data_IF_307443972590
#
_entry.id   IF_307443972590
#
_cell.length_a   1.000
_cell.length_b   1.000
_cell.length_c   1.000
_cell.angle_alpha   90.00
_cell.angle_beta   90.00
_cell.angle_gamma   90.00
#
_symmetry.space_group_name_H-M   'P 1'
#
loop_
_entity.id
_entity.type
_entity.pdbx_description
1 polymer ?
#
# COMPACT_ATOMS: atom_id res chain seq x y z
N UNK A 1 -7.25 -18.99 -8.25
CA UNK A 1 -8.71 -18.30 -8.06
C UNK A 1 -8.08 -17.13 -7.73
N UNK A 2 -7.62 -16.00 -8.41
CA UNK A 2 -7.44 -14.74 -7.93
C UNK A 2 -8.54 -13.83 -7.46
N UNK A 3 -8.78 -14.05 -6.52
CA UNK A 3 -9.89 -13.04 -5.60
C UNK A 3 -9.15 -11.57 -6.42
N UNK A 4 -9.91 -11.05 -6.74
CA UNK A 4 -9.94 -9.76 -7.54
C UNK A 4 -10.15 -8.85 -5.84
N UNK A 5 -9.17 -8.86 -5.09
CA UNK A 5 -8.93 -8.03 -3.75
C UNK A 5 -8.84 -7.13 -4.46
N UNK A 6 -9.67 -6.37 -4.00
CA UNK A 6 -9.42 -4.47 -3.70
C UNK A 6 -8.18 -4.22 -2.98
N UNK A 7 -7.95 -5.08 -1.96
CA UNK A 7 -6.95 -5.14 -1.07
C UNK A 7 -5.39 -5.60 -1.39
N UNK A 8 -4.60 -3.89 -1.26
CA UNK A 8 -3.44 -4.41 -1.83
C UNK A 8 -2.65 -4.47 -0.44
N UNK A 9 -1.32 -5.16 -0.55
CA UNK A 9 -0.48 -5.33 0.18
C UNK A 9 1.10 -4.37 -0.02
N UNK A 10 1.63 -3.60 0.94
CA UNK A 10 2.83 -2.79 0.60
C UNK A 10 3.38 -3.17 1.75
N UNK A 11 4.40 -3.62 1.47
CA UNK A 11 5.75 -4.14 2.08
C UNK A 11 6.85 -3.24 2.22
N UNK A 12 7.64 -2.95 2.77
CA UNK A 12 9.19 -2.50 3.40
C UNK A 12 9.27 -1.19 3.26
N UNK A 13 8.02 -1.04 4.45
CA UNK A 13 7.52 0.64 4.11
C UNK A 13 8.72 1.11 5.55
N UNK A 14 9.01 2.03 6.18
CA UNK A 14 10.16 2.72 6.86
C UNK A 14 9.10 2.96 8.30
N UNK A 15 9.88 2.09 8.91
CA UNK A 15 9.20 2.66 10.39
C UNK A 15 8.11 3.72 10.87
N UNK A 16 8.90 5.14 9.91
CA UNK A 16 8.14 6.16 10.33
C UNK A 16 7.02 6.84 10.04
N UNK A 17 6.60 5.40 8.76
CA UNK A 17 5.45 5.64 7.87
C UNK A 17 3.91 6.15 8.47
N UNK A 18 3.21 6.76 8.33
CA UNK A 18 1.77 6.56 8.69
C UNK A 18 0.50 6.69 7.92
N UNK A 19 -0.63 6.38 8.35
CA UNK A 19 -1.76 5.78 7.71
C UNK A 19 -2.06 6.99 6.77
N UNK A 20 -1.25 8.60 6.99
CA UNK A 20 -2.21 9.63 6.02
C UNK A 20 -0.80 9.59 4.80
N UNK A 21 0.21 8.91 5.11
CA UNK A 21 1.14 8.90 4.30
C UNK A 21 0.32 8.17 3.22
N UNK A 22 0.21 6.78 3.65
CA UNK A 22 -0.14 5.78 2.54
C UNK A 22 -1.73 6.39 1.55
N UNK A 23 -2.41 6.85 2.49
CA UNK A 23 -3.45 7.52 1.94
C UNK A 23 -3.37 8.74 0.85
N UNK A 24 -2.76 9.70 1.46
CA UNK A 24 -2.23 10.52 0.44
C UNK A 24 -1.36 10.01 -1.10
N UNK A 25 -0.62 8.87 -0.55
CA UNK A 25 0.25 8.24 -1.49
C UNK A 25 -0.68 6.95 -2.47
N UNK A 26 -1.85 6.73 -2.31
CA UNK A 26 -2.89 5.72 -2.85
C UNK A 26 -4.12 6.38 -3.05
N UNK A 27 -4.46 8.16 -3.01
CA UNK A 27 -5.56 8.32 -3.00
C UNK A 27 -5.39 8.80 -4.23
N UNK A 28 -4.64 8.69 -5.08
CA UNK A 28 -4.18 9.37 -6.92
C UNK A 28 -4.63 8.23 -7.49
N UNK A 29 -4.72 6.61 -6.88
CA UNK A 29 -4.99 5.90 -7.86
C UNK A 29 -6.61 5.33 -7.50
N UNK A 30 -7.35 5.50 -6.75
CA UNK A 30 -8.93 5.44 -6.37
C UNK A 30 -9.09 5.35 -5.20
N UNK A 31 -10.47 5.32 -4.68
CA UNK A 31 -10.91 6.17 -3.55
C UNK A 31 -10.79 4.51 -2.90
N UNK A 32 -9.75 5.13 -1.34
CA UNK A 32 -9.62 3.92 -0.15
C UNK A 32 -10.53 3.46 0.78
N UNK A 33 -10.69 2.76 1.14
CA UNK A 33 -11.88 2.36 2.29
C UNK A 33 -11.41 1.88 3.63
N UNK A 34 -10.36 1.32 3.24
CA UNK A 34 -9.56 1.06 4.58
C UNK A 34 -7.92 0.72 4.35
N UNK A 35 -7.41 1.39 5.61
CA UNK A 35 -6.11 1.26 5.51
C UNK A 35 -5.67 0.26 6.97
N UNK A 36 -5.01 -0.94 6.77
CA UNK A 36 -4.73 -1.28 7.97
C UNK A 36 -2.66 -1.47 7.59
N UNK A 37 -2.13 0.19 8.65
CA UNK A 37 -0.66 -0.16 8.60
C UNK A 37 -0.60 -0.92 9.59
N UNK A 38 0.34 -1.80 9.82
CA UNK A 38 1.08 -2.90 11.05
C UNK A 38 2.55 -2.31 11.06
N UNK A 39 3.22 -1.88 12.01
CA UNK A 39 4.21 -1.25 12.11
C UNK A 39 4.90 -1.89 13.50
N UNK A 40 5.53 -3.27 12.99
CA UNK A 40 6.12 -4.22 14.08
C UNK A 40 7.39 -3.04 14.48
N UNK A 41 7.74 -3.63 15.84
CA UNK A 41 9.05 -2.84 16.65
C UNK A 41 10.12 -3.42 15.98
N UNK A 42 10.40 -4.25 15.13
CA UNK A 42 11.44 -4.52 14.25
C UNK A 42 11.14 -4.39 12.54
N UNK A 43 11.25 -3.53 12.22
CA UNK A 43 11.48 -3.14 10.71
C UNK A 43 11.86 -4.33 9.51
N UNK A 44 11.52 -4.29 8.52
CA UNK A 44 10.63 -3.53 7.77
C UNK A 44 8.67 -3.20 8.19
N UNK A 45 8.43 -2.41 8.13
CA UNK A 45 6.80 -1.91 8.62
C UNK A 45 5.80 -2.43 6.92
N UNK A 46 4.64 -3.31 7.13
CA UNK A 46 4.37 -3.22 6.65
C UNK A 46 2.39 -2.50 6.54
N UNK A 47 1.44 -2.58 5.01
CA UNK A 47 0.39 -1.72 4.99
C UNK A 47 -0.72 -2.38 4.12
N UNK A 48 -1.62 -2.79 4.61
CA UNK A 48 -2.55 -3.26 3.97
C UNK A 48 -3.83 -2.22 3.57
N UNK A 49 -3.95 -1.66 2.06
CA UNK A 49 -5.25 -0.61 1.57
C UNK A 49 -5.98 -1.41 1.18
N UNK A 50 -7.28 -0.91 1.46
CA UNK A 50 -8.17 -1.47 0.43
C UNK A 50 -8.85 -0.60 -0.46
N UNK A 51 -9.30 -0.66 -1.57
CA UNK A 51 -9.75 0.38 -2.10
C UNK A 51 -11.34 -0.12 -2.42
N UNK A 52 -11.98 0.69 -2.89
CA UNK A 52 -13.63 0.53 -3.53
C UNK A 52 -13.46 0.25 -4.99
N UNK A 53 -12.62 -0.39 -5.61
CA UNK A 53 -12.61 -0.84 -7.01
C UNK A 53 -11.26 -1.55 -6.88
N UNK A 54 -11.32 -2.98 -7.45
CA UNK A 54 -10.08 -4.25 -7.56
C UNK A 54 -9.58 -3.46 -9.40
N UNK A 55 -9.60 -2.58 -9.38
CA UNK A 55 -8.77 -1.87 -10.64
C UNK A 55 -8.06 -0.86 -10.55
N UNK A 56 -8.13 -0.24 -9.55
CA UNK A 56 -7.56 0.95 -8.83
C UNK A 56 -6.57 0.15 -7.42
N UNK A 57 -6.57 -1.03 -6.99
CA UNK A 57 -5.89 -1.51 -6.45
C UNK A 57 -4.88 -2.14 -7.73
N UNK A 58 -5.27 -2.79 -8.91
CA UNK A 58 -4.46 -3.53 -9.95
C UNK A 58 -3.51 -2.16 -10.41
N UNK A 59 -4.19 -0.65 -10.53
CA UNK A 59 -3.34 0.49 -11.00
C UNK A 59 -2.11 0.75 -9.72
N UNK A 60 -2.60 0.20 -8.92
CA UNK A 60 -1.57 0.90 -7.62
C UNK A 60 -0.67 -0.14 -7.29
N UNK A 61 -0.85 -1.07 -7.64
CA UNK A 61 0.12 -2.46 -7.68
C UNK A 61 1.18 -2.50 -9.17
N UNK A 62 0.53 -2.68 -9.96
CA UNK A 62 0.99 -2.12 -11.03
C UNK A 62 2.23 -0.41 -10.87
N UNK A 63 1.84 0.18 -10.33
CA UNK A 63 2.22 2.16 -10.51
C UNK A 63 3.52 1.91 -9.04
N UNK A 64 3.47 1.01 -8.47
CA UNK A 64 3.96 1.20 -6.85
C UNK A 64 5.20 -0.49 -7.08
N UNK A 65 5.04 -1.67 -7.41
CA UNK A 65 5.49 -2.91 -7.39
C UNK A 65 6.37 -2.69 -8.06
N UNK A 66 7.96 -1.94 -7.17
CA UNK A 66 9.04 -1.81 -7.82
C UNK A 66 9.47 -0.20 -7.47
N UNK A 67 8.21 0.59 -6.73
CA UNK A 67 8.77 2.11 -6.96
C UNK A 67 9.82 1.84 -5.35
N UNK A 68 10.95 2.88 -6.16
CA UNK A 68 12.00 3.42 -4.68
C UNK A 68 11.21 4.39 -3.92
N UNK A 69 10.74 3.78 -2.91
CA UNK A 69 9.84 5.01 -2.09
C UNK A 69 11.69 4.43 -0.57
N UNK A 70 12.53 6.16 -0.23
CA UNK A 70 13.10 6.35 0.32
C UNK A 70 14.30 5.19 0.36
N UNK A 71 14.66 5.24 -0.66
CA UNK A 71 15.60 4.10 -0.64
C UNK A 71 15.64 2.50 -0.40
N UNK A 72 13.99 2.19 -0.08
CA UNK A 72 13.39 0.95 -0.06
C UNK A 72 12.50 0.46 -1.25
N UNK A 73 12.69 -0.81 -2.08
CA UNK A 73 12.02 -1.37 -3.11
C UNK A 73 10.66 -1.59 -2.16
N UNK A 74 9.63 -1.07 -2.77
CA UNK A 74 8.16 -1.67 -2.07
C UNK A 74 7.90 -2.45 -3.09
N UNK A 75 7.03 -3.41 -2.67
CA UNK A 75 6.87 -4.62 -2.99
C UNK A 75 5.32 -5.28 -2.21
#
# INVERSE_FOLDING_TARGET
MSRSSRTIYVGNLPGDIKEREIEDLFYKYGRIIDIDLKLPPRPPGYAFIEFEDARDAEDAIRGRDGYNFDGNRLR
#
